data_IF_375620221761
#
_entry.id   IF_375620221761
#
_cell.length_a   1.000
_cell.length_b   1.000
_cell.length_c   1.000
_cell.angle_alpha   90.00
_cell.angle_beta   90.00
_cell.angle_gamma   90.00
#
_symmetry.space_group_name_H-M   'P 1'
#
loop_
_entity.id
_entity.type
_entity.pdbx_description
1 polymer ?
#
# COMPACT_ATOMS: atom_id res chain seq x y z
N UNK A 1 -20.01 0.70 -4.47
CA UNK A 1 -18.46 1.14 -3.91
C UNK A 1 -18.23 0.76 -5.39
N UNK A 2 -17.24 1.49 -6.04
CA UNK A 2 -16.86 0.72 -6.74
C UNK A 2 -15.49 -0.30 -6.13
N UNK A 3 -14.98 -1.44 -7.03
CA UNK A 3 -14.45 -2.17 -6.40
C UNK A 3 -12.77 -2.38 -7.54
N UNK A 4 -12.97 -1.03 -7.94
CA UNK A 4 -11.20 -0.82 -9.53
C UNK A 4 -9.85 -0.28 -8.36
N UNK A 5 -10.69 0.30 -7.47
CA UNK A 5 -9.38 1.04 -6.39
C UNK A 5 -9.25 0.05 -5.53
N UNK A 6 -9.30 -1.27 -4.90
CA UNK A 6 -9.28 -2.14 -4.14
C UNK A 6 -8.86 -3.08 -5.10
N UNK A 7 -8.81 -3.57 -6.68
CA UNK A 7 -8.52 -4.25 -7.39
C UNK A 7 -6.71 -3.15 -7.90
N UNK A 8 -6.60 -2.47 -7.59
CA UNK A 8 -5.52 -1.10 -8.26
C UNK A 8 -4.47 -1.82 -6.99
N UNK A 9 -5.24 -1.46 -6.29
CA UNK A 9 -3.92 -1.97 -4.82
C UNK A 9 -3.29 -3.53 -4.42
N UNK A 10 -4.49 -4.12 -4.97
CA UNK A 10 -3.81 -5.51 -4.68
C UNK A 10 -3.12 -5.88 -6.15
N UNK A 11 -3.45 -5.38 -7.23
CA UNK A 11 -2.71 -5.56 -8.49
C UNK A 11 -0.94 -5.41 -8.36
N UNK A 12 -0.43 -3.93 -7.12
CA UNK A 12 0.46 -3.82 -6.94
C UNK A 12 1.07 -4.76 -6.00
N UNK A 13 0.64 -6.04 -5.21
CA UNK A 13 1.38 -6.97 -4.78
C UNK A 13 1.95 -7.76 -5.69
N UNK A 14 1.86 -7.63 -7.11
CA UNK A 14 2.16 -8.56 -7.78
C UNK A 14 3.96 -8.49 -8.20
N UNK A 15 4.27 -6.99 -8.20
CA UNK A 15 5.60 -6.68 -9.36
C UNK A 15 6.40 -6.66 -7.74
N UNK A 16 5.72 -6.79 -6.54
CA UNK A 16 6.56 -6.62 -4.86
C UNK A 16 6.95 -7.90 -4.68
N UNK A 17 5.87 -8.58 -4.64
CA UNK A 17 6.22 -10.35 -4.97
C UNK A 17 7.08 -10.79 -5.81
N UNK A 18 7.18 -10.47 -6.75
CA UNK A 18 8.08 -10.98 -7.75
C UNK A 18 9.25 -10.28 -7.93
N UNK A 19 9.69 -9.17 -6.95
CA UNK A 19 11.22 -8.39 -6.57
C UNK A 19 11.53 -9.39 -5.27
N UNK A 20 10.52 -9.80 -4.31
CA UNK A 20 10.68 -10.04 -3.08
C UNK A 20 11.19 -11.84 -2.88
N UNK A 21 10.52 -12.25 -3.67
CA UNK A 21 10.98 -13.74 -4.06
C UNK A 21 12.15 -13.92 -4.18
N UNK A 22 12.85 -13.15 -4.96
CA UNK A 22 14.42 -13.09 -5.51
C UNK A 22 15.12 -12.80 -4.31
N UNK A 23 14.79 -11.01 -3.95
CA UNK A 23 15.68 -10.93 -2.99
C UNK A 23 15.90 -11.12 -1.62
N UNK A 24 14.18 -11.75 -1.08
CA UNK A 24 14.07 -11.53 0.45
C UNK A 24 13.24 -12.69 0.50
N UNK A 25 13.34 -13.70 -0.14
CA UNK A 25 12.15 -15.02 -0.28
C UNK A 25 11.97 -15.39 0.90
N UNK A 26 13.09 -15.51 1.88
CA UNK A 26 12.43 -15.69 3.62
C UNK A 26 10.89 -14.71 3.84
N UNK A 27 11.09 -13.86 3.45
CA UNK A 27 10.19 -12.80 4.12
C UNK A 27 8.61 -12.92 3.80
N UNK A 28 8.50 -14.17 2.97
CA UNK A 28 7.21 -14.84 1.91
C UNK A 28 6.79 -15.72 2.83
N UNK A 29 7.58 -16.42 3.52
CA UNK A 29 7.53 -17.76 4.79
C UNK A 29 6.62 -17.59 5.70
N UNK A 30 6.15 -16.21 5.89
CA UNK A 30 4.87 -15.75 7.29
C UNK A 30 3.43 -16.39 6.45
N UNK A 31 3.17 -16.61 5.60
CA UNK A 31 1.78 -16.52 5.39
C UNK A 31 1.02 -15.73 4.14
N UNK A 32 -0.06 -15.80 4.15
CA UNK A 32 -1.06 -14.77 3.13
C UNK A 32 -0.79 -13.92 3.73
N UNK A 33 -1.29 -12.86 5.21
CA UNK A 33 -1.20 -11.79 5.61
C UNK A 33 0.83 -11.05 5.14
N UNK A 34 1.09 -11.64 5.49
CA UNK A 34 2.86 -11.27 6.12
C UNK A 34 3.37 -11.01 4.87
N UNK A 35 2.94 -11.97 3.44
CA UNK A 35 3.60 -11.74 2.29
C UNK A 35 2.97 -10.69 1.66
N UNK A 36 1.39 -10.42 2.14
CA UNK A 36 1.29 -9.03 1.11
C UNK A 36 1.54 -8.11 2.03
N UNK A 37 2.12 -7.69 2.96
CA UNK A 37 3.11 -6.56 3.81
C UNK A 37 4.19 -6.58 2.98
N UNK A 38 4.64 -7.54 3.05
CA UNK A 38 6.36 -7.30 2.34
C UNK A 38 6.25 -6.96 0.47
N UNK A 39 4.93 -7.93 0.10
CA UNK A 39 4.98 -7.25 -1.67
C UNK A 39 4.34 -6.19 -1.88
N UNK A 40 3.70 -4.99 -0.71
CA UNK A 40 3.33 -3.81 -0.99
C UNK A 40 4.42 -2.91 -0.58
N UNK A 41 5.38 -3.41 0.61
CA UNK A 41 5.99 -2.21 0.94
C UNK A 41 7.49 -2.65 -0.26
N UNK A 42 7.56 -3.59 -0.30
CA UNK A 42 8.73 -3.97 -1.51
C UNK A 42 8.33 -3.15 -3.23
N UNK A 43 6.85 -3.16 -3.63
CA UNK A 43 6.82 -2.05 -4.57
C UNK A 43 6.96 -0.61 -4.65
N UNK A 44 6.75 -0.40 -2.96
CA UNK A 44 6.55 1.06 -2.28
C UNK A 44 8.08 1.55 -2.42
N UNK A 45 9.10 1.11 -2.50
CA UNK A 45 10.74 1.06 -1.91
C UNK A 45 10.95 0.61 -3.10
N UNK A 46 10.73 0.22 -4.27
CA UNK A 46 11.10 -0.18 -5.72
C UNK A 46 10.76 1.45 -6.48
N UNK A 47 9.50 1.50 -6.13
CA UNK A 47 8.82 3.18 -6.80
C UNK A 47 9.49 4.29 -6.68
N UNK A 48 9.89 4.03 -4.81
CA UNK A 48 10.23 5.39 -4.08
C UNK A 48 11.03 6.37 -5.07
N UNK A 49 12.25 5.98 -5.52
CA UNK A 49 13.38 6.55 -6.51
C UNK A 49 12.40 6.82 -7.79
N UNK A 50 11.61 6.35 -8.32
CA UNK A 50 11.14 6.76 -9.71
C UNK A 50 10.33 7.84 -9.19
N UNK A 51 9.46 7.94 -8.28
CA UNK A 51 8.30 8.88 -7.66
C UNK A 51 9.22 9.92 -7.10
N UNK A 52 10.42 10.00 -6.36
CA UNK A 52 11.07 11.05 -5.95
C UNK A 52 11.84 11.83 -7.40
N UNK A 53 11.84 11.28 -8.47
CA UNK A 53 12.37 11.86 -9.45
C UNK A 53 11.51 12.42 -10.43
N UNK A 54 10.33 11.69 -10.25
CA UNK A 54 8.94 12.16 -10.97
C UNK A 54 8.59 13.77 -10.07
N UNK A 55 8.74 13.55 -8.87
CA UNK A 55 8.23 15.41 -8.22
C UNK A 55 9.70 16.13 -8.35
N UNK A 56 10.51 15.95 -8.61
CA UNK A 56 11.72 16.64 -8.80
C UNK A 56 11.86 17.17 -9.92
N UNK A 57 11.46 16.23 -11.22
CA UNK A 57 11.70 16.46 -13.04
C UNK A 57 9.69 16.64 -13.09
N UNK A 58 8.89 16.88 -12.37
CA UNK A 58 7.35 17.78 -12.54
C UNK A 58 7.00 16.33 -13.16
N UNK A 59 6.96 15.36 -13.86
CA UNK A 59 6.61 14.52 -14.76
C UNK A 59 5.24 14.03 -14.23
N UNK A 60 4.52 14.24 -15.64
CA UNK A 60 3.30 14.39 -16.01
C UNK A 60 2.41 13.15 -15.10
N UNK A 61 1.15 12.79 -14.65
CA UNK A 61 0.78 11.54 -14.45
C UNK A 61 1.14 10.17 -15.46
N UNK A 62 0.22 11.00 -16.81
CA UNK A 62 0.07 10.01 -17.78
C UNK A 62 1.80 9.09 -17.73
N UNK A 63 2.97 9.46 -18.13
CA UNK A 63 3.79 8.74 -18.34
C UNK A 63 4.40 7.66 -16.83
N UNK A 64 3.94 7.89 -16.04
CA UNK A 64 3.65 7.49 -14.60
C UNK A 64 2.88 6.13 -14.07
N UNK A 65 1.91 6.91 -14.98
CA UNK A 65 0.83 5.37 -14.98
C UNK A 65 0.87 4.61 -16.17
N UNK A 66 1.74 5.07 -17.14
CA UNK A 66 2.44 4.25 -18.05
C UNK A 66 3.41 2.79 -17.94
N UNK A 67 3.81 3.72 -17.05
CA UNK A 67 5.32 2.92 -16.18
C UNK A 67 4.95 1.91 -15.21
N UNK A 68 3.56 2.28 -14.14
CA UNK A 68 3.23 1.47 -13.28
C UNK A 68 2.57 0.45 -14.07
N UNK A 69 1.74 0.20 -14.95
CA UNK A 69 1.16 -0.80 -15.62
C UNK A 69 2.18 -1.78 -16.26
N UNK A 70 3.11 -1.47 -16.84
CA UNK A 70 4.21 -2.16 -16.95
C UNK A 70 4.77 -2.61 -16.05
N UNK A 71 5.11 -2.14 -14.71
CA UNK A 71 5.71 -2.80 -13.77
C UNK A 71 5.06 -3.62 -13.08
N UNK A 72 3.72 -3.52 -13.02
CA UNK A 72 2.39 -4.87 -12.81
C UNK A 72 2.73 -5.80 -13.43
N UNK A 73 2.28 -5.26 -14.86
CA UNK A 73 2.18 -6.24 -16.02
C UNK A 73 3.51 -7.53 -16.35
N UNK A 74 5.02 -7.12 -15.87
CA UNK A 74 6.21 -7.77 -15.64
C UNK A 74 6.22 -8.10 -14.32
N UNK A 75 5.08 -7.60 -13.24
CA UNK A 75 4.95 -8.76 -11.99
C UNK A 75 4.29 -10.24 -12.33
N UNK A 76 2.98 -9.80 -12.63
CA UNK A 76 2.31 -10.72 -13.18
C UNK A 76 2.86 -11.95 -14.16
N UNK A 77 3.76 -11.65 -15.06
CA UNK A 77 3.92 -12.61 -15.90
C UNK A 77 5.19 -12.85 -15.32
N UNK A 78 6.05 -12.94 -14.60
CA UNK A 78 7.42 -13.26 -14.08
C UNK A 78 6.43 -14.40 -13.00
N UNK A 79 5.53 -14.05 -12.05
CA UNK A 79 5.30 -14.60 -11.14
C UNK A 79 4.01 -16.03 -11.99
N UNK A 80 3.18 -15.81 -13.23
CA UNK A 80 3.07 -16.42 -13.74
C UNK A 80 3.88 -17.66 -14.57
N UNK A 81 5.37 -17.30 -15.24
CA UNK A 81 6.23 -18.19 -15.66
C UNK A 81 7.16 -18.57 -14.72
N UNK A 82 6.73 -18.20 -13.29
CA UNK A 82 7.59 -18.70 -12.25
C UNK A 82 6.62 -20.27 -11.40
N UNK A 83 5.27 -20.07 -12.32
CA UNK A 83 4.22 -21.36 -11.78
C UNK A 83 3.83 -20.94 -10.34
N UNK A 84 4.42 -19.90 -9.42
CA UNK A 84 4.02 -19.82 -8.03
C UNK A 84 2.37 -19.90 -7.69
N UNK A 85 1.33 -19.86 -8.47
CA UNK A 85 0.05 -20.46 -8.65
C UNK A 85 -0.14 -21.84 -8.14
N UNK A 86 0.94 -22.76 -8.76
CA UNK A 86 0.66 -24.10 -9.01
C UNK A 86 0.55 -24.47 -7.47
N UNK A 87 1.03 -24.06 -6.60
CA UNK A 87 1.07 -23.72 -5.09
C UNK A 87 0.37 -23.32 -4.04
N UNK A 88 -0.27 -21.83 -4.61
CA UNK A 88 -0.56 -20.76 -4.44
C UNK A 88 -1.82 -20.53 -4.27
N UNK A 89 -3.09 -21.94 -4.76
CA UNK A 89 -4.59 -21.93 -5.07
C UNK A 89 -5.04 -21.48 -3.71
N UNK A 90 -4.93 -21.90 -2.56
CA UNK A 90 -5.42 -21.83 -1.18
C UNK A 90 -4.97 -20.00 -0.73
N UNK A 91 -3.63 -19.36 -1.28
CA UNK A 91 -3.45 -18.46 -0.91
C UNK A 91 -3.91 -17.43 -2.15
N UNK A 92 -4.72 -17.62 -2.89
CA UNK A 92 -5.41 -16.70 -3.88
C UNK A 92 -6.86 -16.52 -3.21
N UNK A 93 -7.15 -18.08 -3.14
CA UNK A 93 -8.55 -17.53 -2.61
C UNK A 93 -8.68 -16.90 -0.90
N UNK A 94 -7.82 -17.57 0.13
CA UNK A 94 -7.61 -16.76 1.08
C UNK A 94 -7.39 -14.90 1.01
N UNK A 95 -6.62 -14.87 -0.13
CA UNK A 95 -6.74 -13.21 -0.71
C UNK A 95 -7.97 -12.80 -0.77
N UNK A 96 -9.08 -13.48 -1.53
CA UNK A 96 -10.24 -12.95 -2.03
C UNK A 96 -11.39 -12.73 -1.01
N UNK A 97 -10.83 -14.06 -0.13
CA UNK A 97 -12.14 -13.87 1.29
C UNK A 97 -11.22 -13.05 1.74
N UNK A 98 -10.48 -12.58 2.32
CA UNK A 98 -9.82 -11.92 3.27
C UNK A 98 -10.88 -10.47 2.84
N UNK A 99 -10.15 -9.97 1.50
CA UNK A 99 -10.25 -8.74 0.54
C UNK A 99 -11.89 -8.84 0.43
N UNK A 100 -12.93 -9.90 0.75
CA UNK A 100 -13.69 -9.61 0.64
C UNK A 100 -14.65 -9.23 1.56
N UNK A 101 -14.18 -10.10 3.14
CA UNK A 101 -14.46 -9.43 4.50
C UNK A 101 -14.12 -8.39 4.25
N UNK A 102 -12.95 -7.47 3.78
CA UNK A 102 -13.04 -6.22 4.28
C UNK A 102 -13.47 -5.66 3.60
N UNK A 103 -13.92 -5.73 2.37
CA UNK A 103 -15.43 -5.04 1.68
C UNK A 103 -16.27 -5.13 2.53
N UNK A 104 -17.13 -6.14 3.13
CA UNK A 104 -18.03 -6.31 3.50
C UNK A 104 -18.01 -5.62 5.17
N UNK A 105 -16.71 -5.60 5.85
CA UNK A 105 -16.61 -4.38 7.30
C UNK A 105 -16.90 -3.16 6.72
N UNK A 106 -16.40 -2.79 5.60
CA UNK A 106 -15.93 -1.14 5.38
C UNK A 106 -17.57 -1.08 5.24
N UNK A 107 -18.26 -1.62 4.01
CA UNK A 107 -19.49 -1.10 3.51
C UNK A 107 -20.56 -0.96 5.42
N UNK A 108 -20.44 -1.88 6.50
CA UNK A 108 -21.19 -1.79 7.20
C UNK A 108 -20.44 -0.87 8.22
N UNK A 109 -19.08 -0.69 8.15
CA UNK A 109 -18.69 0.49 9.35
C UNK A 109 -18.55 1.78 8.86
N UNK A 110 -18.86 1.89 7.22
CA UNK A 110 -18.70 3.01 6.52
C UNK A 110 -20.43 4.09 6.55
N UNK A 111 -21.22 2.89 6.75
CA UNK A 111 -22.86 3.31 7.28
C UNK A 111 -22.88 3.80 8.24
N UNK A 112 -22.40 3.34 9.10
CA UNK A 112 -22.62 3.87 10.89
C UNK A 112 -22.13 4.95 11.13
N UNK A 113 -20.31 5.83 10.32
CA UNK A 113 -19.82 6.73 10.87
C UNK A 113 -20.31 7.93 10.04
N UNK A 114 -20.32 7.76 8.58
CA UNK A 114 -20.58 8.62 7.37
C UNK A 114 -19.66 9.73 7.47
N UNK A 115 -18.50 8.99 7.78
CA UNK A 115 -16.99 10.07 8.05
C UNK A 115 -16.13 9.87 6.88
N UNK A 116 -16.73 9.57 5.89
CA UNK A 116 -16.24 9.76 4.20
C UNK A 116 -15.18 11.16 4.14
N UNK A 117 -15.55 12.34 4.66
CA UNK A 117 -14.66 13.52 4.59
C UNK A 117 -14.23 14.19 6.05
N UNK A 118 -14.09 13.85 7.10
CA UNK A 118 -13.30 14.12 8.34
C UNK A 118 -12.25 14.26 7.94
N UNK A 119 -11.96 15.49 9.06
CA UNK A 119 -10.22 15.94 9.02
C UNK A 119 -9.56 16.41 7.52
N UNK A 120 -8.38 16.21 7.44
CA UNK A 120 -7.64 16.79 6.26
C UNK A 120 -7.79 15.77 4.87
N UNK A 121 -9.10 14.63 4.77
CA UNK A 121 -9.32 14.14 3.31
C UNK A 121 -9.37 15.08 2.16
N UNK A 122 -9.96 16.32 2.43
CA UNK A 122 -10.34 17.56 1.43
C UNK A 122 -8.92 17.29 1.10
N UNK A 123 -8.10 17.96 1.80
CA UNK A 123 -6.57 18.28 1.46
C UNK A 123 -5.75 17.07 1.03
N UNK A 124 -5.97 15.87 1.45
CA UNK A 124 -5.43 14.86 -0.03
C UNK A 124 -6.43 14.75 -0.93
N UNK A 125 -7.60 14.79 -1.17
CA UNK A 125 -8.17 14.50 -2.00
C UNK A 125 -7.81 15.96 -3.47
N UNK A 126 -7.79 17.05 -2.61
CA UNK A 126 -7.33 18.55 -3.32
C UNK A 126 -5.79 18.08 -3.60
N UNK A 127 -4.65 17.73 -2.93
CA UNK A 127 -3.70 17.18 -3.45
C UNK A 127 -3.44 16.11 -4.47
N UNK A 128 -4.17 14.90 -4.48
CA UNK A 128 -4.67 13.99 -5.71
C UNK A 128 -4.90 14.58 -6.67
N UNK A 129 -6.04 15.42 -6.46
CA UNK A 129 -6.29 15.93 -8.04
C UNK A 129 -5.55 16.79 -8.50
N UNK A 130 -4.72 17.54 -7.74
CA UNK A 130 -3.46 18.99 -8.38
C UNK A 130 -2.73 18.11 -9.17
N UNK A 131 -1.84 16.72 -8.36
CA UNK A 131 -1.45 15.98 -8.92
C UNK A 131 -1.45 14.97 -10.16
N UNK A 132 -3.26 14.99 -10.63
CA UNK A 132 -3.79 14.21 -11.69
C UNK A 132 -3.73 15.94 -12.72
N UNK A 133 -3.62 16.82 -12.18
CA UNK A 133 -3.68 17.98 -13.25
C UNK A 133 -2.62 18.68 -14.09
N UNK A 134 -1.82 18.64 -12.93
CA UNK A 134 -0.19 18.85 -13.23
C UNK A 134 0.99 18.07 -12.90
N UNK A 135 0.78 16.89 -12.95
CA UNK A 135 1.92 15.88 -12.65
C UNK A 135 2.24 15.83 -11.25
N UNK A 136 3.53 14.97 -11.19
CA UNK A 136 4.19 14.86 -9.80
C UNK A 136 5.02 16.09 -9.47
N UNK A 137 4.41 17.18 -9.07
CA UNK A 137 4.54 18.45 -8.73
C UNK A 137 4.63 18.58 -7.05
N UNK A 138 5.49 19.45 -6.27
CA UNK A 138 5.03 19.45 -4.85
C UNK A 138 4.30 21.30 -4.74
N UNK A 139 4.75 21.43 -5.50
CA UNK A 139 3.18 22.85 -5.58
C UNK A 139 1.80 23.00 -4.67
N UNK A 140 1.77 24.11 -4.14
CA UNK A 140 0.59 23.89 -3.31
C UNK A 140 -0.74 23.75 -3.94
N UNK A 141 -1.46 23.46 -3.74
CA UNK A 141 -3.33 23.10 -4.66
C UNK A 141 -4.21 24.01 -4.69
N UNK A 142 -3.54 24.90 -3.39
CA UNK A 142 -4.74 26.01 -3.37
C UNK A 142 -4.18 27.34 -3.42
N UNK A 143 -2.64 27.11 -3.89
CA UNK A 143 -2.38 29.04 -4.05
C UNK A 143 -1.97 29.29 -5.69
N UNK A 144 -2.57 29.64 -6.17
CA UNK A 144 -2.58 30.09 -7.51
C UNK A 144 -1.42 31.74 -7.64
N UNK A 145 -0.59 31.50 -8.25
CA UNK A 145 0.40 32.61 -8.47
C UNK A 145 1.62 32.34 -9.45
N UNK A 146 2.01 33.42 -10.36
CA UNK A 146 3.39 33.48 -11.06
C UNK A 146 4.56 32.83 -10.14
N UNK A 147 4.53 32.46 -8.81
CA UNK A 147 5.89 31.59 -7.98
C UNK A 147 4.99 30.58 -7.22
N UNK A 148 5.44 29.34 -7.67
CA UNK A 148 5.00 27.98 -6.70
C UNK A 148 5.40 28.32 -5.84
N UNK A 149 4.48 28.13 -4.77
CA UNK A 149 4.73 27.73 -3.23
C UNK A 149 4.62 26.37 -3.36
N UNK A 150 6.23 26.01 -2.90
CA UNK A 150 6.28 24.28 -1.98
C UNK A 150 4.51 24.34 -1.17
N UNK A 151 4.20 22.94 -1.39
CA UNK A 151 3.19 22.51 -0.28
C UNK A 151 3.60 22.29 1.04
N UNK A 152 3.04 23.08 2.16
CA UNK A 152 4.12 23.08 3.28
C UNK A 152 3.70 21.74 4.08
N UNK A 153 2.58 21.12 3.94
CA UNK A 153 1.94 19.68 4.86
C UNK A 153 2.21 18.47 3.83
N UNK A 154 1.94 18.20 2.58
CA UNK A 154 2.27 17.62 2.05
C UNK A 154 2.83 17.12 0.71
N UNK A 155 4.22 17.29 0.87
CA UNK A 155 5.14 17.67 -0.12
C UNK A 155 5.65 15.94 -0.74
N UNK A 156 6.45 14.96 -1.15
CA UNK A 156 6.76 14.29 -1.72
C UNK A 156 6.36 12.86 -0.91
N UNK A 157 5.27 12.43 -1.46
CA UNK A 157 4.18 11.16 -0.78
C UNK A 157 4.33 9.97 -2.14
N UNK A 158 4.69 9.14 -2.16
CA UNK A 158 4.34 7.96 -2.92
C UNK A 158 3.14 7.41 -2.55
N UNK A 159 2.10 8.00 -1.69
CA UNK A 159 0.53 7.28 -2.19
C UNK A 159 0.15 8.47 -2.87
N UNK A 160 -0.15 9.70 -2.46
CA UNK A 160 -0.48 10.78 -3.45
C UNK A 160 -0.24 10.55 -4.49
N UNK A 161 0.89 9.90 -5.55
CA UNK A 161 1.58 9.63 -6.29
C UNK A 161 0.85 8.30 -6.63
N UNK A 162 0.54 7.31 -6.14
CA UNK A 162 -0.07 6.12 -6.32
C UNK A 162 -1.46 6.53 -6.55
N UNK A 163 -2.28 7.21 -5.67
CA UNK A 163 -3.52 7.83 -6.23
C UNK A 163 -4.47 8.34 -7.27
N UNK A 164 -2.77 9.11 -7.60
CA UNK A 164 -3.30 10.18 -8.70
C UNK A 164 -2.75 9.38 -10.57
N UNK A 165 -2.04 8.48 -9.86
CA UNK A 165 -1.21 7.42 -10.86
C UNK A 165 -2.83 6.17 -11.18
N UNK A 166 -3.21 5.72 -10.19
CA UNK A 166 -4.47 5.26 -10.18
C UNK A 166 -5.84 5.92 -10.46
N UNK A 167 -5.87 7.07 -10.80
CA UNK A 167 -6.95 7.96 -10.58
C UNK A 167 -6.98 7.68 -12.80
N UNK A 168 -5.87 8.23 -12.94
CA UNK A 168 -5.60 8.27 -14.78
C UNK A 168 -5.75 6.74 -15.16
N UNK A 169 -5.04 5.50 -14.42
CA UNK A 169 -5.20 4.19 -14.77
C UNK A 169 -7.09 3.32 -15.13
N UNK A 170 -7.36 4.11 -14.36
CA UNK A 170 -8.70 3.96 -14.11
C UNK A 170 -9.48 3.95 -14.48
N UNK A 171 -9.63 5.64 -14.97
CA UNK A 171 -10.12 6.68 -15.23
C UNK A 171 -11.51 7.21 -14.73
N UNK A 172 -11.17 7.78 -12.76
CA UNK A 172 -11.21 7.45 -11.84
C UNK A 172 -11.53 8.92 -11.74
N UNK A 173 -12.69 9.73 -10.88
CA UNK A 173 -12.40 10.87 -10.16
C UNK A 173 -11.67 10.50 -8.45
N UNK A 174 -10.44 11.54 -8.01
CA UNK A 174 -9.47 11.69 -6.98
C UNK A 174 -10.78 11.21 -5.40
N UNK A 175 -11.92 11.73 -5.55
CA UNK A 175 -13.21 11.57 -4.57
C UNK A 175 -13.30 9.70 -4.51
N UNK A 176 -13.65 9.23 -6.47
CA UNK A 176 -14.02 7.52 -5.86
C UNK A 176 -12.62 6.65 -5.96
N UNK A 177 -12.09 7.47 -6.38
CA UNK A 177 -10.41 6.45 -5.69
C UNK A 177 -9.65 6.45 -4.33
N UNK A 178 -10.15 7.58 -4.09
CA UNK A 178 -10.33 8.05 -2.32
C UNK A 178 -10.49 6.71 -1.71
N UNK A 179 -12.04 6.67 -1.64
CA UNK A 179 -12.90 6.09 -1.04
C UNK A 179 -12.78 4.68 -1.24
N UNK A 180 -12.58 3.97 -2.59
CA UNK A 180 -12.48 3.01 -2.69
C UNK A 180 -11.55 2.39 -2.19
N UNK A 181 -10.13 2.85 -1.79
CA UNK A 181 -9.05 2.26 -1.65
C UNK A 181 -9.27 2.06 0.02
N UNK A 182 -10.05 2.89 0.55
CA UNK A 182 -10.28 2.33 2.00
C UNK A 182 -10.32 0.62 2.84
N UNK A 183 -11.20 -0.25 1.81
CA UNK A 183 -10.11 -1.67 2.17
C UNK A 183 -9.10 -1.62 1.81
N UNK A 184 -8.23 -1.56 0.99
CA UNK A 184 -6.70 -1.71 0.45
C UNK A 184 -6.10 -1.36 1.84
N UNK A 185 -6.20 -0.05 2.29
CA UNK A 185 -5.63 0.41 3.44
C UNK A 185 -5.67 -0.23 4.21
N UNK A 186 -7.01 -1.10 5.17
CA UNK A 186 -7.18 -1.66 5.97
C UNK A 186 -6.53 -3.28 5.99
N UNK A 187 -6.53 -3.70 4.64
CA UNK A 187 -5.59 -4.61 4.56
C UNK A 187 -3.90 -4.59 4.35
N UNK A 188 -3.74 -3.14 4.47
CA UNK A 188 -2.37 -2.89 4.82
C UNK A 188 -2.02 -3.21 5.79
N UNK A 189 -2.98 -2.04 7.20
CA UNK A 189 -2.62 -2.01 8.66
C UNK A 189 -2.98 -3.38 8.83
N UNK A 190 -3.81 -4.31 8.87
CA UNK A 190 -3.64 -5.58 9.83
C UNK A 190 -2.69 -6.70 8.73
N UNK A 191 -2.20 -6.45 7.85
CA UNK A 191 -0.74 -7.20 7.09
C UNK A 191 -0.07 -6.76 8.13
N UNK A 192 0.19 -5.80 7.99
CA UNK A 192 1.80 -5.33 8.53
C UNK A 192 1.44 -5.51 10.17
N UNK A 193 0.50 -5.68 10.82
CA UNK A 193 0.55 -5.65 12.10
C UNK A 193 0.94 -7.60 12.09
N UNK A 194 0.11 -8.13 10.94
CA UNK A 194 0.66 -10.00 11.13
C UNK A 194 1.95 -10.44 10.53
N UNK A 195 2.65 -9.31 9.90
CA UNK A 195 4.12 -9.24 9.22
C UNK A 195 4.51 -9.33 10.62
N UNK A 196 4.97 -8.29 11.81
CA UNK A 196 5.00 -8.29 12.76
C UNK A 196 5.08 -8.97 13.98
N UNK A 197 3.76 -9.61 13.85
CA UNK A 197 3.47 -10.77 14.80
C UNK A 197 3.94 -11.98 14.69
N UNK A 198 4.12 -12.25 13.24
CA UNK A 198 5.05 -13.76 12.52
C UNK A 198 6.60 -13.74 12.88
N UNK A 199 7.10 -11.90 13.10
CA UNK A 199 8.02 -11.83 13.16
C UNK A 199 8.72 -12.50 14.70
N UNK A 200 8.17 -11.49 15.75
CA UNK A 200 8.03 -11.57 16.99
C UNK A 200 7.80 -13.15 17.48
N UNK A 201 6.68 -13.74 17.60
CA UNK A 201 6.03 -15.01 18.10
C UNK A 201 6.23 -16.46 17.38
N UNK A 202 6.84 -15.95 15.56
CA UNK A 202 6.83 -17.35 15.07
C UNK A 202 5.20 -17.86 14.51
N UNK A 203 5.28 -18.71 14.06
CA UNK A 203 4.40 -20.15 14.04
C UNK A 203 3.25 -19.43 12.71
N UNK A 204 1.95 -20.57 12.33
CA UNK A 204 1.18 -19.65 11.45
C UNK A 204 -0.42 -19.07 12.32
N UNK A 205 -0.16 -19.18 13.51
CA UNK A 205 -1.81 -18.55 14.40
C UNK A 205 -1.33 -16.87 14.94
N UNK A 206 -0.50 -17.05 15.05
CA UNK A 206 0.14 -15.08 15.55
C UNK A 206 -0.30 -14.47 14.61
N UNK A 207 0.13 -13.95 13.30
CA UNK A 207 -0.76 -13.29 12.19
C UNK A 207 -1.88 -13.31 12.41
N UNK A 208 -2.82 -14.41 12.34
CA UNK A 208 -4.24 -14.22 12.29
C UNK A 208 -4.90 -13.48 13.39
N UNK A 209 -4.15 -13.33 14.58
CA UNK A 209 -4.86 -13.32 15.79
C UNK A 209 -4.36 -12.16 15.87
N UNK A 210 -3.68 -11.29 15.61
CA UNK A 210 -3.10 -9.76 14.96
C UNK A 210 -3.52 -9.11 14.07
N UNK A 211 -4.08 -9.72 13.17
CA UNK A 211 -5.15 -9.42 12.05
C UNK A 211 -6.55 -8.97 12.67
N UNK A 212 -6.82 -10.00 12.98
CA UNK A 212 -8.32 -10.24 13.96
C UNK A 212 -8.19 -9.09 15.25
N UNK A 213 -7.41 -8.90 15.86
CA UNK A 213 -6.85 -7.69 16.59
C UNK A 213 -7.32 -6.56 16.17
N UNK A 214 -5.96 -6.03 15.12
CA UNK A 214 -6.07 -5.11 14.63
C UNK A 214 -7.25 -4.59 13.93
N UNK A 215 -8.50 -5.44 12.72
CA UNK A 215 -9.50 -5.14 12.66
C UNK A 215 -11.00 -4.98 13.93
N UNK A 216 -10.81 -5.81 14.78
CA UNK A 216 -11.90 -5.30 15.98
C UNK A 216 -11.26 -3.81 16.46
N UNK A 217 -10.50 -3.88 17.16
CA UNK A 217 -9.52 -2.97 17.82
C UNK A 217 -9.65 -1.68 16.91
N UNK A 218 -9.55 -1.20 15.43
CA UNK A 218 -9.00 -0.10 14.80
C UNK A 218 -11.05 0.22 14.11
N UNK A 219 -11.30 -1.14 13.69
CA UNK A 219 -12.35 -0.70 12.50
C UNK A 219 -13.34 0.24 13.02
N UNK A 220 -13.85 0.81 14.24
CA UNK A 220 -14.50 1.76 14.49
C UNK A 220 -14.35 3.39 14.25
N UNK A 221 -13.07 3.41 14.38
CA UNK A 221 -13.02 5.06 14.77
C UNK A 221 -11.05 5.62 13.52
N UNK A 222 -10.44 4.65 13.43
CA UNK A 222 -8.69 4.65 13.38
C UNK A 222 -8.61 4.39 11.60
N UNK A 223 -9.02 3.03 10.75
CA UNK A 223 -9.13 3.23 9.52
C UNK A 223 -9.15 4.10 8.17
N UNK A 224 -8.44 5.17 8.22
CA UNK A 224 -8.86 6.17 7.56
C UNK A 224 -7.43 6.01 6.68
N UNK A 225 -7.59 6.43 5.05
CA UNK A 225 -6.77 6.28 4.13
C UNK A 225 -6.09 7.00 3.79
N UNK A 226 -5.19 7.72 5.16
CA UNK A 226 -4.01 9.06 5.76
C UNK A 226 -2.80 8.15 5.29
N UNK A 227 -2.01 9.13 4.39
CA UNK A 227 -0.41 8.95 4.65
C UNK A 227 -0.22 9.09 5.94
N UNK A 228 -0.63 9.55 6.48
CA UNK A 228 0.09 9.76 8.17
C UNK A 228 -0.83 8.97 8.95
N UNK A 229 -1.57 7.91 8.40
CA UNK A 229 -2.02 6.80 9.24
C UNK A 229 -1.31 5.42 8.51
N UNK A 230 -0.88 5.47 6.86
CA UNK A 230 -0.38 4.52 6.49
C UNK A 230 1.11 4.13 7.56
N UNK A 231 1.86 5.60 7.53
CA UNK A 231 3.32 5.42 8.07
C UNK A 231 3.19 5.05 9.56
N UNK A 232 2.13 5.59 10.35
CA UNK A 232 2.55 4.54 11.62
C UNK A 232 2.04 3.12 11.72
N UNK A 233 1.17 2.94 11.20
CA UNK A 233 0.49 1.59 11.32
C UNK A 233 0.87 0.47 10.04
N UNK A 234 1.18 1.01 8.92
CA UNK A 234 1.78 0.41 7.99
C UNK A 234 3.02 0.43 8.16
N UNK A 235 4.00 1.38 7.75
CA UNK A 235 5.42 0.82 7.30
C UNK A 235 5.70 0.35 8.24
N UNK A 236 6.32 1.53 9.66
CA UNK A 236 6.90 0.81 11.19
C UNK A 236 7.13 -0.42 11.92
N UNK A 237 5.80 -0.56 11.78
CA UNK A 237 5.27 -1.85 11.96
C UNK A 237 6.73 -3.34 10.89
N UNK A 238 6.75 -2.71 9.92
CA UNK A 238 7.04 -3.42 9.14
C UNK A 238 8.43 -2.83 9.25
N UNK A 239 8.90 -1.73 9.49
CA UNK A 239 10.58 -1.37 9.58
C UNK A 239 11.28 -2.63 10.93
N UNK A 240 9.98 -2.64 12.04
CA UNK A 240 10.27 -2.76 13.17
C UNK A 240 10.61 -4.12 12.95
N UNK A 241 9.53 -4.56 12.62
CA UNK A 241 10.26 -6.23 12.25
C UNK A 241 11.24 -6.35 11.50
N UNK A 242 11.80 -5.94 10.49
CA UNK A 242 12.51 -6.02 9.81
C UNK A 242 13.69 -5.64 10.73
N UNK A 243 13.76 -5.02 11.35
CA UNK A 243 15.15 -4.35 12.45
C UNK A 243 15.43 -5.47 13.27
N UNK A 244 14.20 -6.43 14.00
CA UNK A 244 14.09 -7.17 14.44
C UNK A 244 14.54 -8.34 13.66
N UNK A 245 14.04 -8.84 12.91
CA UNK A 245 15.00 -9.84 12.22
C UNK A 245 16.81 -9.73 12.34
N UNK A 246 16.97 -8.43 11.58
CA UNK A 246 18.64 -7.65 11.32
C UNK A 246 19.08 -8.61 12.72
N UNK A 247 18.63 -7.83 13.52
CA UNK A 247 18.75 -8.26 15.02
C UNK A 247 19.29 -9.70 15.84
N UNK A 248 18.16 -10.49 15.59
CA UNK A 248 18.08 -11.62 15.95
C UNK A 248 18.91 -12.86 14.48
N UNK A 249 19.41 -12.48 13.71
CA UNK A 249 20.39 -13.01 12.77
C UNK A 249 21.56 -13.47 13.50
N UNK A 250 21.87 -14.83 13.52
CA UNK A 250 23.38 -15.25 13.77
C UNK A 250 24.13 -14.63 13.27
N UNK A 251 24.88 -13.89 14.26
CA UNK A 251 26.07 -13.14 13.48
C UNK A 251 26.80 -14.40 13.58
N UNK A 252 27.90 -14.34 12.43
CA UNK A 252 28.50 -15.70 11.70
C UNK A 252 29.71 -14.77 12.87
N UNK A 253 30.36 -15.74 14.13
CA UNK A 253 31.29 -15.13 14.95
C UNK A 253 32.29 -16.14 14.67
N UNK A 254 32.69 -16.56 12.99
CA UNK A 254 33.83 -17.20 12.51
C UNK A 254 34.40 -16.68 11.29
N UNK A 255 34.08 -15.16 10.97
CA UNK A 255 34.97 -14.76 10.10
C UNK A 255 35.75 -13.34 10.28
N UNK A 256 36.86 -13.34 11.58
CA UNK A 256 37.73 -12.19 11.46
C UNK A 256 38.89 -13.83 12.06
#
# INVERSE_FOLDING_TARGET
MNVMPLLFWLALLLPGAAVARRLIPQELRGGVLPSMAVSWMTTFVVLAPVVIVGYLARVPTTPMAALLAVFIMWGAFDLLRARVWVGSRHAVVAIIGIAGAVVLIDLVLAERVGAILNNDARVHIARIRFLVEHGLSNGDPFIQGPVEFPYPIYHTNILHALHAIGCKLMFIDPLQCWFGSLGASRLMIASAGAYLAWVVLGGSWAPWVAALMVVVHRAPYDYTLYPNQLAPWFAIPIAVAVAIRLLSAPRDVHAL
#
